data_IF_883053909365
#
_entry.id   IF_883053909365
#
_cell.length_a   1.000
_cell.length_b   1.000
_cell.length_c   1.000
_cell.angle_alpha   90.00
_cell.angle_beta   90.00
_cell.angle_gamma   90.00
#
_symmetry.space_group_name_H-M   'P 1'
#
loop_
_entity.id
_entity.type
_entity.pdbx_description
1 polymer ?
#
# COMPACT_ATOMS: atom_id res chain seq x y z
N UNK A 1 16.31 8.39 7.70
CA UNK A 1 14.93 7.33 8.42
C UNK A 1 13.70 8.34 8.51
N UNK A 2 12.29 8.02 8.00
CA UNK A 2 11.35 8.37 8.41
C UNK A 2 10.77 8.47 10.06
N UNK A 3 10.88 9.24 10.84
CA UNK A 3 10.90 9.61 12.23
C UNK A 3 9.11 9.70 12.17
N UNK A 4 8.18 8.95 13.13
CA UNK A 4 7.11 9.33 13.51
C UNK A 4 6.25 10.65 13.09
N UNK A 5 7.02 11.57 14.10
CA UNK A 5 7.01 13.50 13.42
C UNK A 5 6.62 13.92 12.17
N UNK A 6 7.49 13.30 11.13
CA UNK A 6 7.53 13.23 9.65
C UNK A 6 5.99 12.90 8.69
N UNK A 7 5.65 11.80 9.72
CA UNK A 7 4.27 11.14 9.58
C UNK A 7 3.26 12.05 9.50
N UNK A 8 3.16 13.32 10.15
CA UNK A 8 2.03 14.26 10.20
C UNK A 8 1.99 15.25 8.94
N UNK A 9 3.15 15.13 8.30
CA UNK A 9 3.09 16.01 7.34
C UNK A 9 2.09 15.61 6.27
N UNK A 10 1.47 17.23 5.46
CA UNK A 10 0.80 17.39 4.11
C UNK A 10 1.69 16.47 3.12
N UNK A 11 2.88 16.70 3.35
CA UNK A 11 3.62 16.00 2.04
C UNK A 11 3.62 14.28 1.98
N UNK A 12 3.15 13.82 2.94
CA UNK A 12 3.11 12.46 2.87
C UNK A 12 2.25 12.05 1.91
N UNK A 13 1.09 12.38 1.46
CA UNK A 13 0.20 12.20 0.11
C UNK A 13 0.67 12.20 -0.73
N UNK A 14 2.16 12.87 -1.17
CA UNK A 14 2.93 12.84 -2.61
C UNK A 14 3.67 11.84 -2.27
N UNK A 15 4.53 11.28 -1.57
CA UNK A 15 5.27 10.08 -1.22
C UNK A 15 4.95 9.00 -2.43
N UNK A 16 3.72 8.36 -2.30
CA UNK A 16 3.28 7.21 -3.21
C UNK A 16 3.42 7.72 -4.73
N UNK A 17 3.51 9.07 -5.13
CA UNK A 17 3.65 9.44 -6.62
C UNK A 17 5.15 9.49 -6.49
N UNK A 18 5.89 9.82 -5.65
CA UNK A 18 7.22 9.97 -5.69
C UNK A 18 7.82 8.57 -5.81
N UNK A 19 7.50 7.71 -5.32
CA UNK A 19 7.74 6.50 -5.48
C UNK A 19 7.43 5.94 -7.10
N UNK A 20 6.52 5.92 -7.32
CA UNK A 20 5.43 5.53 -8.72
C UNK A 20 6.69 5.80 -9.82
N UNK A 21 6.85 7.48 -9.84
CA UNK A 21 7.89 8.16 -10.70
C UNK A 21 9.37 7.41 -10.71
N UNK A 22 10.22 7.36 -9.29
CA UNK A 22 11.25 6.95 -9.24
C UNK A 22 11.32 5.27 -9.55
N UNK A 23 10.10 4.23 -9.54
CA UNK A 23 10.22 2.94 -10.17
C UNK A 23 9.93 2.87 -11.35
N UNK A 24 9.63 4.14 -11.96
CA UNK A 24 9.31 4.15 -13.75
C UNK A 24 10.80 4.62 -14.29
N UNK A 25 11.65 5.73 -13.57
CA UNK A 25 12.99 5.52 -13.67
C UNK A 25 14.26 4.61 -13.40
N UNK A 26 13.73 3.78 -12.50
CA UNK A 26 14.33 2.33 -12.02
C UNK A 26 14.26 1.43 -13.19
N UNK A 27 12.97 1.21 -13.68
CA UNK A 27 12.87 0.12 -14.64
C UNK A 27 13.50 0.97 -15.93
N UNK A 28 13.37 1.69 -16.35
CA UNK A 28 14.44 2.72 -17.44
C UNK A 28 16.21 2.48 -17.40
N UNK A 29 16.53 2.96 -15.82
CA UNK A 29 18.09 3.11 -16.42
C UNK A 29 18.50 2.31 -15.23
N UNK A 30 18.06 1.85 -14.35
CA UNK A 30 18.80 0.53 -12.94
C UNK A 30 17.33 -0.41 -12.41
N UNK A 31 17.16 -1.42 -13.45
CA UNK A 31 16.28 -2.46 -13.10
C UNK A 31 16.36 -3.59 -11.94
N UNK A 32 17.50 -3.29 -11.19
CA UNK A 32 17.79 -3.98 -10.00
C UNK A 32 17.15 -3.22 -9.07
N UNK A 33 17.04 -2.03 -8.94
CA UNK A 33 16.25 -1.48 -7.70
C UNK A 33 14.84 -1.34 -7.75
N UNK A 34 14.30 -1.71 -9.02
CA UNK A 34 12.70 -1.52 -8.89
C UNK A 34 12.18 -2.69 -7.81
N UNK A 35 12.59 -3.57 -7.40
CA UNK A 35 12.31 -4.53 -6.41
C UNK A 35 12.63 -3.68 -5.18
N UNK A 36 13.33 -2.76 -4.95
CA UNK A 36 13.67 -2.07 -3.26
C UNK A 36 12.87 -1.08 -3.67
N UNK A 37 12.19 -0.15 -4.57
CA UNK A 37 11.28 0.65 -4.84
C UNK A 37 9.76 0.48 -4.30
N UNK A 38 9.75 -1.24 -4.76
CA UNK A 38 8.39 -1.87 -4.56
C UNK A 38 8.39 -1.80 -3.07
N UNK A 39 9.58 -2.54 -2.06
CA UNK A 39 9.55 -2.68 -1.22
C UNK A 39 9.39 -1.14 0.16
N UNK A 40 10.14 -0.13 -0.35
CA UNK A 40 10.10 1.22 0.40
C UNK A 40 8.92 1.52 0.09
N UNK A 41 8.00 1.72 -0.98
CA UNK A 41 6.36 1.77 -1.15
C UNK A 41 5.67 1.07 -0.14
N UNK A 42 5.75 -0.32 0.21
CA UNK A 42 4.91 -0.98 1.37
C UNK A 42 5.55 -0.78 2.59
N UNK A 43 6.68 -0.93 2.23
CA UNK A 43 7.16 -0.12 4.07
C UNK A 43 6.71 0.78 4.81
N UNK A 44 7.24 2.06 3.70
CA UNK A 44 6.12 3.68 4.01
C UNK A 44 4.41 3.48 4.40
N UNK A 45 4.01 2.85 3.80
CA UNK A 45 2.23 2.32 3.81
C UNK A 45 2.07 1.67 5.29
N UNK A 46 3.38 0.62 5.37
CA UNK A 46 2.92 -0.29 6.76
C UNK A 46 2.79 0.68 7.93
N UNK A 47 4.56 1.88 8.01
CA UNK A 47 4.35 2.52 8.65
C UNK A 47 3.25 3.80 8.84
N UNK A 48 3.17 4.08 7.96
CA UNK A 48 1.58 5.26 7.62
C UNK A 48 0.33 4.10 8.67
N UNK A 49 0.20 3.37 8.58
CA UNK A 49 -0.78 2.20 8.73
C UNK A 49 -0.89 2.31 10.17
N UNK A 50 0.30 2.03 10.47
CA UNK A 50 0.70 1.34 12.50
C UNK A 50 0.85 2.92 13.29
N UNK A 51 0.70 3.68 12.43
CA UNK A 51 0.20 5.17 13.02
C UNK A 51 -0.57 5.42 14.30
N UNK A 52 -0.95 5.89 15.01
CA UNK A 52 -2.18 6.51 15.74
C UNK A 52 -3.00 7.40 15.11
N UNK A 53 -2.74 7.85 13.48
CA UNK A 53 -3.42 8.97 13.42
C UNK A 53 -4.10 8.55 12.05
N UNK A 54 -5.46 8.67 12.50
CA UNK A 54 -6.51 8.61 11.04
C UNK A 54 -6.21 9.02 10.09
N UNK A 55 -6.15 10.13 9.46
CA UNK A 55 -5.87 10.54 8.54
C UNK A 55 -4.52 10.11 7.51
N UNK A 56 -3.72 9.98 8.83
CA UNK A 56 -2.38 8.44 7.98
C UNK A 56 -2.68 7.50 7.74
N UNK A 57 -3.48 6.98 8.36
CA UNK A 57 -3.73 5.39 8.27
C UNK A 57 -4.89 5.33 7.19
N UNK A 58 -5.75 6.59 6.89
CA UNK A 58 -6.36 6.60 5.80
C UNK A 58 -6.04 6.60 4.61
N UNK A 59 -4.95 7.71 4.75
CA UNK A 59 -4.25 7.74 3.34
C UNK A 59 -3.78 6.66 2.69
N UNK A 60 -2.89 5.98 3.67
CA UNK A 60 -2.43 4.42 3.54
C UNK A 60 -3.30 3.48 3.07
N UNK A 61 -4.34 3.41 3.76
CA UNK A 61 -5.27 2.35 3.21
C UNK A 61 -5.93 3.13 1.44
N UNK A 62 -6.51 3.74 1.38
CA UNK A 62 -6.33 4.57 0.29
C UNK A 62 -5.52 4.29 -0.93
N UNK A 63 -4.40 3.96 -0.45
CA UNK A 63 -2.99 3.89 -1.84
C UNK A 63 -3.14 2.26 -1.36
N UNK A 64 -3.10 1.76 -0.17
CA UNK A 64 -2.95 -0.15 -0.44
C UNK A 64 -4.47 -0.94 -1.25
N UNK A 65 -5.54 0.52 -1.11
CA UNK A 65 -6.73 -0.34 -2.23
C UNK A 65 -6.05 0.21 -4.02
N UNK A 66 -5.85 1.30 -3.75
CA UNK A 66 -4.95 1.68 -5.21
C UNK A 66 -3.97 0.51 -5.93
N UNK A 67 -3.73 0.25 -5.13
CA UNK A 67 -2.16 -0.86 -5.58
C UNK A 67 -3.23 -2.06 -5.79
N UNK A 68 -4.07 -2.35 -5.00
CA UNK A 68 -4.92 -3.99 -5.07
C UNK A 68 -5.46 -4.05 -6.41
N UNK A 69 -5.91 -2.80 -7.17
CA UNK A 69 -6.86 -2.34 -8.27
C UNK A 69 -5.38 -2.38 -8.98
N UNK A 70 -4.44 -1.98 -8.80
CA UNK A 70 -3.36 -1.60 -10.48
C UNK A 70 -2.78 -3.05 -10.31
N UNK A 71 -2.89 -3.71 -10.14
CA UNK A 71 -2.12 -5.33 -9.40
C UNK A 71 -2.92 -6.32 -10.30
N UNK A 72 -4.33 -6.03 -9.96
CA UNK A 72 -5.33 -6.87 -10.80
C UNK A 72 -6.28 -6.77 -11.65
N UNK A 73 -6.02 -5.15 -12.32
CA UNK A 73 -6.75 -4.97 -13.80
C UNK A 73 -5.88 -5.73 -14.60
N UNK A 74 -6.71 -5.99 -15.75
CA UNK A 74 -5.71 -7.14 -17.11
C UNK A 74 -5.51 -6.22 -17.65
N UNK A 75 -5.55 -4.66 -17.88
CA UNK A 75 -4.41 -3.71 -18.74
C UNK A 75 -3.26 -3.09 -18.16
N UNK A 76 -1.95 -3.56 -18.40
CA UNK A 76 -0.78 -3.88 -17.24
C UNK A 76 -0.34 -2.27 -17.28
N UNK A 77 -0.73 -1.78 -15.95
CA UNK A 77 0.09 -0.57 -15.22
C UNK A 77 1.36 -0.96 -15.12
N UNK A 78 2.42 0.00 -16.09
CA UNK A 78 3.42 0.08 -16.05
C UNK A 78 3.96 -0.35 -14.93
N UNK A 79 3.86 0.21 -13.64
CA UNK A 79 4.86 0.45 -12.69
C UNK A 79 3.69 -0.01 -11.07
N UNK A 80 2.99 -1.34 -11.74
CA UNK A 80 1.80 -1.94 -10.56
C UNK A 80 3.25 -2.58 -10.04
N UNK A 81 2.83 -3.16 -8.84
CA UNK A 81 3.41 -3.77 -7.49
C UNK A 81 2.84 -5.33 -8.08
N UNK A 82 3.43 -6.34 -8.09
CA UNK A 82 2.90 -7.73 -8.51
C UNK A 82 2.07 -8.45 -7.79
N UNK A 83 1.12 -8.94 -7.95
CA UNK A 83 -0.09 -9.41 -7.15
C UNK A 83 0.55 -10.41 -5.75
N UNK A 84 1.28 -11.30 -6.35
CA UNK A 84 1.81 -12.43 -5.37
C UNK A 84 2.13 -11.54 -4.43
N UNK A 85 3.15 -10.81 -4.70
CA UNK A 85 3.89 -9.94 -4.02
C UNK A 85 3.42 -9.36 -2.76
N UNK A 86 2.48 -8.37 -3.56
CA UNK A 86 1.37 -7.65 -2.70
C UNK A 86 0.53 -8.70 -1.38
N UNK A 87 0.35 -9.58 -2.31
CA UNK A 87 -0.38 -10.49 -1.06
C UNK A 87 0.39 -11.28 -0.24
N UNK A 88 1.72 -11.85 -0.41
CA UNK A 88 2.79 -12.25 0.64
C UNK A 88 2.60 -10.94 1.65
N UNK A 89 2.65 -9.73 1.23
CA UNK A 89 3.23 -8.55 2.09
C UNK A 89 1.64 -8.49 3.18
N UNK A 90 0.47 -8.81 2.33
CA UNK A 90 -0.51 -8.06 3.22
C UNK A 90 -0.33 -9.10 4.27
N UNK A 91 -0.29 -10.58 4.03
CA UNK A 91 -0.21 -11.52 4.88
C UNK A 91 0.94 -11.59 5.94
N UNK A 92 2.26 -11.69 5.39
CA UNK A 92 3.58 -11.24 6.71
C UNK A 92 3.24 -10.34 7.75
N UNK A 93 2.71 -9.33 6.90
CA UNK A 93 2.74 -7.61 8.05
C UNK A 93 1.05 -7.50 8.44
N UNK A 94 0.64 -8.61 8.79
CA UNK A 94 -1.03 -8.96 9.21
C UNK A 94 -1.64 -7.97 8.62
N UNK A 95 -1.52 -7.01 8.01
CA UNK A 95 -2.26 -5.52 7.26
C UNK A 95 -4.08 -5.90 7.52
N UNK A 96 -4.22 -6.56 7.85
CA UNK A 96 -5.86 -6.59 7.87
C UNK A 96 -6.11 -6.57 9.12
N UNK A 97 -5.44 -6.95 9.82
CA UNK A 97 -5.42 -7.09 11.76
C UNK A 97 -5.39 -5.67 12.16
N UNK A 98 -4.11 -5.13 11.77
CA UNK A 98 -4.08 -3.68 11.90
C UNK A 98 -4.59 -2.52 11.52
N UNK A 99 -5.63 -2.65 10.12
CA UNK A 99 -6.63 -2.11 9.70
C UNK A 99 -7.72 -2.09 10.58
N UNK A 100 -8.42 -3.59 11.02
CA UNK A 100 -9.54 -4.03 11.67
C UNK A 100 -9.37 -2.99 13.16
N UNK A 101 -7.76 -2.79 13.66
CA UNK A 101 -7.81 -2.27 14.52
C UNK A 101 -8.32 -0.17 14.79
N UNK A 102 -8.76 0.00 13.26
CA UNK A 102 -8.86 1.11 13.18
C UNK A 102 -10.37 1.57 13.46
N UNK A 103 -10.90 2.33 12.99
CA UNK A 103 -12.14 3.62 12.45
C UNK A 103 -13.07 2.84 12.21
N UNK A 104 -13.31 1.32 12.07
CA UNK A 104 -14.14 0.49 11.15
C UNK A 104 -15.67 1.25 11.30
N UNK A 105 -16.13 2.30 12.32
CA UNK A 105 -17.55 2.42 12.31
C UNK A 105 -17.27 3.69 10.89
N UNK A 106 -16.66 3.79 10.59
CA UNK A 106 -16.01 5.43 8.96
C UNK A 106 -16.41 4.42 7.97
N UNK A 107 -17.34 4.67 7.33
CA UNK A 107 -18.38 3.83 5.99
C UNK A 107 -16.60 3.67 4.89
N UNK A 108 -15.96 4.97 4.92
CA UNK A 108 -15.24 4.97 3.60
C UNK A 108 -13.95 3.91 4.48
N UNK A 109 -13.62 3.90 5.71
CA UNK A 109 -12.27 3.09 5.73
C UNK A 109 -12.80 1.90 5.74
N UNK A 110 -13.98 1.24 6.02
CA UNK A 110 -14.72 -0.07 6.22
C UNK A 110 -14.74 -0.84 4.92
N UNK A 111 -15.21 0.40 4.01
CA UNK A 111 -14.96 -0.17 2.11
C UNK A 111 -13.46 -0.47 1.91
N UNK A 112 -12.45 0.29 2.29
CA UNK A 112 -11.31 0.04 2.25
C UNK A 112 -10.43 -1.28 2.60
N UNK A 113 -11.12 -1.52 4.01
CA UNK A 113 -10.84 -2.76 4.87
C UNK A 113 -11.99 -4.14 3.62
N UNK A 114 -12.94 -3.75 3.31
CA UNK A 114 -13.77 -4.56 2.76
C UNK A 114 -12.66 -5.20 1.15
N UNK A 115 -11.97 -4.53 0.40
CA UNK A 115 -10.81 -4.58 -0.73
C UNK A 115 -9.70 -5.41 -0.31
N UNK A 116 -9.06 -5.01 0.75
CA UNK A 116 -8.07 -6.00 1.63
C UNK A 116 -8.58 -7.26 1.42
N UNK A 117 -10.14 -7.70 2.26
CA UNK A 117 -10.37 -8.77 2.63
C UNK A 117 -10.71 -9.71 1.10
N UNK A 118 -11.43 -8.48 0.40
CA UNK A 118 -11.05 -9.62 -1.49
C UNK A 118 -10.16 -10.30 -1.78
N UNK A 119 -9.05 -9.33 -2.03
CA UNK A 119 -8.04 -9.74 -2.65
C UNK A 119 -7.69 -10.98 -1.66
N UNK A 120 -7.77 -11.45 -0.35
CA UNK A 120 -7.27 -12.15 0.45
C UNK A 120 -7.86 -13.24 0.31
N UNK A 121 -9.54 -13.10 0.17
CA UNK A 121 -10.16 -14.16 0.28
C UNK A 121 -9.85 -14.71 -1.13
N UNK A 122 -9.61 -14.41 -2.60
CA UNK A 122 -9.31 -14.29 -3.58
C UNK A 122 -8.21 -16.12 -4.01
N UNK A 123 -7.13 -15.58 -3.11
CA UNK A 123 -6.34 -17.10 -3.09
C UNK A 123 -6.60 -17.96 -2.02
N UNK A 124 -7.72 -17.73 -1.00
CA UNK A 124 -8.20 -19.01 -0.12
C UNK A 124 -9.26 -20.42 -0.66
N UNK A 125 -9.79 -19.26 -2.15
CA UNK A 125 -11.03 -19.94 -2.92
C UNK A 125 -10.21 -20.88 -3.82
N UNK A 126 -8.88 -20.97 -4.29
CA UNK A 126 -8.14 -21.86 -4.94
C UNK A 126 -7.28 -23.13 -3.81
#
# INVERSE_FOLDING_TARGET
NLEEKDLKDKRLVSIPDLLSAIKLLCMRFQRELVAVVDDLRLDTLLRMLKTPHFSTKMNSLKEVTKLIEESTVSKSVKNAIDTDKLLDWLVENSVLSIALEGNIDQAQYCERIKGIIELLGSKLSL
#
